data_IF_701854682137
#
_entry.id   IF_701854682137
#
_cell.length_a   1.000
_cell.length_b   1.000
_cell.length_c   1.000
_cell.angle_alpha   90.00
_cell.angle_beta   90.00
_cell.angle_gamma   90.00
#
_symmetry.space_group_name_H-M   'P 1'
#
loop_
_entity.id
_entity.type
_entity.pdbx_description
1 polymer ?
#
# COMPACT_ATOMS: atom_id res chain seq x y z
N UNK A 1 -22.96 -43.67 -28.65
CA UNK A 1 -21.70 -45.00 -28.20
C UNK A 1 -20.54 -43.98 -29.78
N UNK A 2 -19.62 -43.36 -28.74
CA UNK A 2 -18.06 -43.18 -29.60
C UNK A 2 -17.24 -42.64 -31.19
N UNK A 3 -17.64 -40.69 -31.26
CA UNK A 3 -16.71 -40.42 -31.37
C UNK A 3 -15.82 -40.71 -32.99
N UNK A 4 -15.69 -39.30 -33.21
CA UNK A 4 -13.90 -39.26 -33.73
C UNK A 4 -14.66 -37.86 -35.11
N UNK A 5 -13.86 -36.78 -35.09
CA UNK A 5 -12.70 -35.87 -34.47
C UNK A 5 -12.24 -35.07 -36.06
N UNK A 6 -12.32 -34.06 -35.71
CA UNK A 6 -10.91 -32.69 -36.86
C UNK A 6 -11.32 -32.70 -38.25
N UNK A 7 -10.85 -31.35 -38.52
CA UNK A 7 -10.61 -30.31 -38.52
C UNK A 7 -10.93 -29.55 -39.87
N UNK A 8 -11.02 -27.38 -39.74
CA UNK A 8 -10.44 -26.58 -40.35
C UNK A 8 -10.70 -25.61 -39.95
N UNK A 9 -10.26 -24.39 -38.88
CA UNK A 9 -8.85 -23.84 -39.41
C UNK A 9 -9.75 -22.72 -40.00
N UNK A 10 -9.86 -21.36 -39.73
CA UNK A 10 -9.27 -19.94 -40.46
C UNK A 10 -9.14 -18.76 -39.19
N UNK A 11 -7.87 -18.24 -39.32
CA UNK A 11 -7.51 -16.78 -38.84
C UNK A 11 -8.24 -16.00 -37.77
N UNK A 12 -6.89 -15.75 -37.39
CA UNK A 12 -6.89 -14.07 -36.93
C UNK A 12 -7.59 -13.28 -36.13
N UNK A 13 -6.81 -12.74 -34.97
CA UNK A 13 -7.30 -12.08 -34.14
C UNK A 13 -6.05 -11.91 -32.43
N UNK A 14 -4.90 -10.93 -32.76
CA UNK A 14 -3.90 -10.92 -32.02
C UNK A 14 -4.56 -9.99 -30.76
N UNK A 15 -4.95 -10.32 -29.56
CA UNK A 15 -4.49 -9.31 -28.69
C UNK A 15 -4.50 -10.20 -27.50
N UNK A 16 -3.17 -9.96 -26.84
CA UNK A 16 -2.19 -10.48 -25.85
C UNK A 16 -3.34 -9.46 -24.80
N UNK A 17 -4.76 -10.51 -23.78
CA UNK A 17 -4.51 -9.37 -22.44
C UNK A 17 -4.15 -10.01 -22.02
N UNK A 18 -3.47 -9.40 -21.42
CA UNK A 18 -2.05 -9.04 -20.14
C UNK A 18 -3.03 -9.65 -19.08
N UNK A 19 -3.35 -10.93 -18.14
CA UNK A 19 -3.67 -10.92 -17.32
C UNK A 19 -2.94 -9.51 -15.88
N UNK A 20 -4.06 -9.48 -15.40
CA UNK A 20 -3.56 -8.36 -14.04
C UNK A 20 -3.03 -9.50 -13.36
N UNK A 21 -2.20 -9.38 -12.85
CA UNK A 21 -1.17 -10.28 -11.65
C UNK A 21 -2.03 -10.41 -10.55
N UNK A 22 -1.86 -11.11 -9.60
CA UNK A 22 -2.34 -10.73 -8.32
C UNK A 22 -1.62 -9.74 -7.54
N UNK A 23 -2.18 -8.80 -7.47
CA UNK A 23 -2.15 -7.80 -6.49
C UNK A 23 -1.29 -8.39 -5.39
N UNK A 24 -0.27 -8.89 -4.73
CA UNK A 24 0.16 -9.30 -3.40
C UNK A 24 0.15 -8.59 -2.37
N UNK A 25 -0.84 -7.88 -1.65
CA UNK A 25 -0.98 -7.36 -0.53
C UNK A 25 0.05 -7.75 0.36
N UNK A 26 1.15 -6.73 0.67
CA UNK A 26 1.86 -7.10 1.68
C UNK A 26 1.53 -6.83 3.10
N UNK A 27 1.43 -7.31 4.34
CA UNK A 27 1.07 -6.93 5.54
C UNK A 27 2.56 -7.14 6.03
N UNK A 28 2.87 -5.97 6.94
CA UNK A 28 4.24 -6.08 7.25
C UNK A 28 3.73 -5.99 8.97
N UNK A 29 4.89 -6.50 9.60
CA UNK A 29 4.73 -6.44 11.32
C UNK A 29 4.53 -5.59 11.86
N UNK A 30 3.53 -5.23 12.97
CA UNK A 30 2.89 -4.57 13.73
C UNK A 30 3.97 -3.55 14.29
N UNK A 31 3.44 -2.03 13.31
CA UNK A 31 4.27 -0.54 13.50
C UNK A 31 4.14 -0.53 15.05
N UNK A 32 5.70 0.13 15.93
CA UNK A 32 5.69 0.77 16.65
C UNK A 32 4.57 2.18 17.22
N UNK A 33 4.40 1.48 18.23
CA UNK A 33 2.97 2.22 18.82
C UNK A 33 3.87 2.25 20.13
N UNK A 34 3.71 4.12 20.00
CA UNK A 34 4.35 4.42 21.50
C UNK A 34 3.74 5.75 21.82
N UNK A 35 3.75 5.87 23.54
CA UNK A 35 2.79 6.83 24.32
C UNK A 35 4.05 7.60 24.67
N UNK A 36 3.74 9.17 24.54
CA UNK A 36 4.25 9.96 25.50
C UNK A 36 3.82 10.26 26.93
N UNK A 37 4.77 9.75 27.67
CA UNK A 37 4.76 9.37 28.80
C UNK A 37 4.15 11.16 29.47
N UNK A 38 2.88 10.78 30.67
CA UNK A 38 1.93 11.83 31.61
C UNK A 38 0.80 12.36 30.87
N UNK A 39 0.70 12.23 29.29
CA UNK A 39 -0.48 12.16 29.06
C UNK A 39 -1.68 11.33 29.07
N UNK A 40 -1.17 10.19 28.65
CA UNK A 40 -2.06 8.89 28.72
C UNK A 40 -2.49 8.25 29.44
N UNK A 41 -3.41 8.71 31.00
CA UNK A 41 -3.44 8.41 31.62
C UNK A 41 -4.92 7.84 31.86
N UNK A 42 -4.55 6.78 31.77
CA UNK A 42 -5.94 5.69 30.92
C UNK A 42 -6.15 5.52 29.85
N UNK A 43 -5.57 6.00 28.68
CA UNK A 43 -5.30 6.03 26.94
C UNK A 43 -4.39 4.79 26.91
N UNK A 44 -5.23 3.94 26.06
CA UNK A 44 -3.88 3.01 25.27
C UNK A 44 -3.18 3.70 23.92
N UNK A 45 -2.48 2.92 23.12
CA UNK A 45 -2.09 3.48 22.51
C UNK A 45 -2.50 2.47 20.99
N UNK A 46 -2.56 3.10 19.83
CA UNK A 46 -3.55 2.64 18.57
C UNK A 46 -2.24 1.35 18.21
N UNK A 47 -3.17 1.37 17.61
CA UNK A 47 -2.64 -0.02 16.45
C UNK A 47 -2.58 0.41 14.94
N UNK A 48 -1.83 0.12 14.24
CA UNK A 48 -1.24 0.84 12.84
C UNK A 48 -0.95 -0.46 11.94
N UNK A 49 -0.90 -0.40 10.80
CA UNK A 49 -0.58 -1.46 10.24
C UNK A 49 -1.17 -0.85 8.37
N UNK A 50 0.74 -0.65 8.15
CA UNK A 50 0.31 0.01 6.46
C UNK A 50 0.66 -1.25 5.58
N UNK A 51 -0.32 -1.15 4.20
CA UNK A 51 -0.21 -2.25 3.39
C UNK A 51 -0.12 -1.35 1.66
N UNK A 52 0.58 -2.06 0.72
CA UNK A 52 0.92 -1.30 -0.25
C UNK A 52 0.33 -2.82 -1.52
N UNK A 53 -0.38 -2.21 -2.31
CA UNK A 53 -0.57 -3.07 -3.23
C UNK A 53 0.27 -3.64 -4.09
N UNK A 54 1.51 -3.16 -4.13
CA UNK A 54 3.03 -3.22 -4.75
C UNK A 54 4.14 -2.91 -3.92
N UNK A 55 5.21 -3.85 -3.78
CA UNK A 55 6.12 -3.80 -2.97
C UNK A 55 7.60 -3.32 -4.22
N UNK A 56 7.36 -3.44 -5.53
CA UNK A 56 8.08 -3.01 -7.09
C UNK A 56 6.87 -2.34 -7.73
N UNK A 57 7.42 -1.33 -8.47
CA UNK A 57 6.67 -0.96 -9.65
C UNK A 57 7.41 -0.67 -10.72
N UNK A 58 7.28 -1.10 -12.25
CA UNK A 58 8.33 -1.14 -13.54
C UNK A 58 8.27 0.12 -13.97
N UNK A 59 8.57 0.28 -15.12
CA UNK A 59 7.48 1.14 -16.29
C UNK A 59 6.67 1.01 -17.02
N UNK A 60 5.54 1.53 -16.21
CA UNK A 60 4.07 1.44 -16.47
C UNK A 60 3.79 2.80 -16.45
N UNK A 61 2.95 3.23 -17.40
CA UNK A 61 2.36 4.73 -17.15
C UNK A 61 2.17 5.34 -16.25
N UNK A 62 1.38 4.15 -15.65
CA UNK A 62 0.64 4.13 -14.24
C UNK A 62 1.33 4.16 -12.91
N UNK A 63 2.30 4.36 -12.70
CA UNK A 63 3.31 4.09 -11.64
C UNK A 63 2.95 4.80 -10.78
N UNK A 64 1.82 3.89 -10.10
CA UNK A 64 0.98 3.87 -8.78
C UNK A 64 0.44 3.03 -7.91
N UNK A 65 0.52 3.45 -7.06
CA UNK A 65 1.01 2.13 -5.67
C UNK A 65 -0.37 2.73 -4.71
N UNK A 66 -1.24 2.12 -4.61
CA UNK A 66 -2.59 2.34 -3.50
C UNK A 66 -1.55 1.63 -1.93
N UNK A 67 -1.72 2.84 -1.27
CA UNK A 67 -1.15 2.45 0.34
C UNK A 67 -2.87 2.12 0.94
N UNK A 68 -3.18 1.62 2.11
CA UNK A 68 -3.96 1.32 3.14
C UNK A 68 -3.30 0.86 4.06
N UNK A 69 -4.10 1.66 5.17
CA UNK A 69 -3.39 1.40 6.46
C UNK A 69 -4.79 0.89 7.49
N UNK A 70 -4.12 0.01 7.95
CA UNK A 70 -5.31 -0.77 8.88
C UNK A 70 -4.86 -0.04 10.44
N UNK A 71 -6.13 1.28 10.91
CA UNK A 71 -5.50 1.43 12.51
C UNK A 71 -6.63 1.16 13.11
N UNK A 72 -6.42 0.54 14.70
CA UNK A 72 -7.44 0.95 15.01
C UNK A 72 -7.09 1.68 16.86
N UNK A 73 -7.99 1.83 17.32
CA UNK A 73 -7.70 2.39 18.55
C UNK A 73 -9.11 1.35 19.85
N UNK A 74 -7.93 0.77 20.68
CA UNK A 74 -8.96 0.47 22.34
C UNK A 74 -9.79 1.05 22.75
N UNK A 75 -9.44 2.14 22.84
CA UNK A 75 -10.54 3.44 23.45
C UNK A 75 -11.71 4.11 22.37
N UNK A 76 -11.19 3.68 21.06
CA UNK A 76 -12.55 4.52 19.83
C UNK A 76 -12.27 5.91 20.27
N UNK A 77 -10.99 6.41 20.03
CA UNK A 77 -10.53 7.55 19.88
C UNK A 77 -10.50 8.15 18.31
N UNK A 78 -10.68 9.35 17.78
CA UNK A 78 -10.63 9.78 16.62
C UNK A 78 -8.96 9.83 16.08
N UNK A 79 -8.66 9.02 15.06
CA UNK A 79 -7.06 8.43 14.72
C UNK A 79 -7.01 9.72 13.34
N UNK A 80 -5.71 10.35 13.62
CA UNK A 80 -5.30 11.08 12.46
C UNK A 80 -4.26 10.45 11.90
N UNK A 81 -4.43 10.66 10.38
CA UNK A 81 -3.27 9.93 9.57
C UNK A 81 -2.82 10.58 9.12
N UNK A 82 -0.87 10.73 9.64
CA UNK A 82 0.24 11.27 8.58
C UNK A 82 0.97 10.65 7.70
N UNK A 83 1.40 10.65 6.83
CA UNK A 83 1.78 10.47 5.58
C UNK A 83 3.38 11.16 5.25
N UNK A 84 4.60 10.76 5.49
CA UNK A 84 5.63 11.03 5.01
C UNK A 84 6.71 9.85 3.54
N UNK A 85 6.40 10.61 2.06
CA UNK A 85 7.11 9.94 1.40
C UNK A 85 8.87 10.33 1.16
N UNK A 86 9.51 9.19 1.03
CA UNK A 86 10.91 10.07 0.15
C UNK A 86 10.89 10.13 -0.93
N UNK A 87 10.23 10.19 -1.92
CA UNK A 87 9.58 10.11 -3.20
C UNK A 87 8.04 9.97 -3.64
N UNK A 88 7.86 10.97 -4.84
CA UNK A 88 6.95 10.89 -5.53
C UNK A 88 5.77 11.97 -4.76
N UNK A 89 4.58 11.69 -5.02
CA UNK A 89 3.45 12.43 -4.61
C UNK A 89 2.23 11.40 -4.11
N UNK A 90 1.52 12.07 -2.67
CA UNK A 90 0.22 11.04 -2.34
C UNK A 90 -0.58 12.15 -2.68
N UNK A 91 -1.61 11.33 -3.06
CA UNK A 91 -3.17 11.58 -3.77
C UNK A 91 -4.09 11.21 -3.26
N UNK A 92 -4.84 11.89 -1.99
CA UNK A 92 -5.81 11.98 -0.96
C UNK A 92 -5.34 11.96 0.60
N UNK A 93 -6.22 11.29 1.57
CA UNK A 93 -5.92 11.34 2.83
C UNK A 93 -6.90 10.47 3.79
N UNK A 94 -6.62 10.22 4.82
CA UNK A 94 -7.11 9.24 5.94
C UNK A 94 -6.61 7.74 5.34
N UNK A 95 -7.26 6.88 5.88
CA UNK A 95 -6.58 5.48 5.68
C UNK A 95 -6.12 4.90 4.57
N UNK A 96 -6.59 5.73 3.05
CA UNK A 96 -6.43 4.92 1.94
C UNK A 96 -6.03 6.19 1.47
N UNK A 97 -5.02 5.90 0.90
CA UNK A 97 -3.99 6.98 -0.01
C UNK A 97 -3.57 6.40 -1.36
N UNK A 98 -3.02 7.24 -2.49
CA UNK A 98 -2.59 6.50 -4.01
C UNK A 98 -1.10 7.56 -4.02
N UNK A 99 0.06 6.24 -3.91
CA UNK A 99 1.10 6.53 -4.52
C UNK A 99 1.34 6.73 -5.15
N UNK A 100 1.74 8.39 -6.57
CA UNK A 100 1.95 8.47 -7.45
C UNK A 100 3.85 8.80 -7.65
N UNK A 101 4.36 7.45 -8.18
CA UNK A 101 5.33 7.30 -8.15
C UNK A 101 6.25 7.84 -9.90
N UNK A 102 5.27 8.52 -10.75
CA UNK A 102 5.25 8.98 -11.85
C UNK A 102 6.65 10.38 -11.81
N UNK A 103 7.36 10.11 -12.71
CA UNK A 103 8.91 10.61 -12.55
C UNK A 103 10.01 10.80 -11.62
N UNK A 104 9.38 9.55 -11.17
CA UNK A 104 10.97 9.13 -9.88
C UNK A 104 11.98 9.11 -10.67
N UNK A 105 13.13 8.52 -10.35
CA UNK A 105 14.12 7.86 -10.71
C UNK A 105 14.00 6.17 -10.04
N UNK A 106 14.91 5.67 -10.78
CA UNK A 106 14.53 4.17 -9.87
C UNK A 106 15.42 4.03 -8.96
N UNK A 107 14.96 3.85 -8.11
CA UNK A 107 15.06 3.32 -6.40
C UNK A 107 14.38 3.23 -5.95
N UNK A 108 14.68 2.39 -4.46
CA UNK A 108 13.56 2.02 -3.38
C UNK A 108 13.25 3.43 -2.56
N UNK A 109 11.83 3.74 -2.78
CA UNK A 109 11.53 4.79 -1.94
C UNK A 109 10.46 4.25 -0.67
N UNK A 110 10.71 4.91 -0.06
CA UNK A 110 9.99 4.42 1.60
C UNK A 110 9.01 5.47 1.70
N UNK A 111 7.88 4.60 2.02
CA UNK A 111 6.43 5.63 2.77
C UNK A 111 6.26 5.30 4.53
N UNK A 112 6.13 6.47 5.43
CA UNK A 112 6.32 6.44 6.37
C UNK A 112 4.95 6.90 6.82
N UNK A 113 3.55 6.15 7.44
CA UNK A 113 2.72 6.86 8.18
C UNK A 113 2.65 6.83 9.96
N UNK A 114 2.15 7.96 10.20
CA UNK A 114 2.05 7.85 11.60
C UNK A 114 0.58 8.12 11.84
N UNK A 115 0.18 7.36 12.92
CA UNK A 115 -1.45 7.34 13.18
C UNK A 115 -1.64 7.58 14.61
N UNK A 116 -1.64 9.34 15.18
CA UNK A 116 -1.91 9.62 15.69
C UNK A 116 -3.16 9.77 16.65
N UNK A 117 -3.92 9.60 18.23
CA UNK A 117 -4.91 9.42 18.58
C UNK A 117 -5.28 10.44 19.42
N UNK A 118 -4.81 11.54 19.02
CA UNK A 118 -4.93 12.87 19.57
C UNK A 118 -4.63 12.92 21.12
N UNK A 119 -4.34 11.88 22.08
CA UNK A 119 -4.48 11.47 23.45
C UNK A 119 -2.91 11.53 23.67
N UNK A 120 -1.67 11.81 23.03
CA UNK A 120 -0.64 11.46 23.05
C UNK A 120 0.01 10.29 22.75
N UNK A 121 -0.90 8.97 22.15
CA UNK A 121 -0.27 8.19 21.83
C UNK A 121 -0.37 8.10 20.20
N UNK A 122 0.54 7.74 19.57
CA UNK A 122 0.65 7.26 18.34
C UNK A 122 1.44 6.02 17.80
N UNK A 123 1.08 5.65 16.53
CA UNK A 123 1.73 4.16 16.13
C UNK A 123 2.17 4.81 14.72
N UNK A 124 3.34 4.39 14.29
CA UNK A 124 4.18 4.09 13.46
C UNK A 124 4.36 2.91 12.41
N UNK A 125 4.11 3.00 11.23
CA UNK A 125 4.51 1.98 10.26
C UNK A 125 5.27 2.63 8.95
N UNK A 126 5.96 2.17 8.34
CA UNK A 126 6.98 2.37 7.12
C UNK A 126 7.02 0.74 6.07
N UNK A 127 7.21 1.03 5.35
CA UNK A 127 6.66 0.26 3.84
C UNK A 127 7.69 0.87 2.83
N UNK A 128 8.61 -0.11 2.43
CA UNK A 128 9.44 0.35 0.95
C UNK A 128 8.75 -0.30 -0.62
N UNK A 129 9.22 0.75 -1.12
CA UNK A 129 8.66 0.44 -2.82
C UNK A 129 10.21 0.32 -3.33
N UNK A 130 10.32 0.01 -4.14
CA UNK A 130 11.65 -0.56 -5.09
C UNK A 130 10.50 0.34 -6.45
N UNK A 131 11.30 1.35 -7.34
CA UNK A 131 10.87 1.33 -8.66
C UNK A 131 12.60 1.19 -9.31
N UNK A 132 12.13 0.13 -10.69
CA UNK A 132 13.23 -0.71 -11.18
C UNK A 132 13.51 0.09 -12.59
N UNK A 133 14.88 -0.36 -12.15
CA UNK A 133 14.97 -0.22 -13.79
C UNK A 133 15.38 -1.34 -14.56
N UNK A 134 15.18 -1.41 -15.68
CA UNK A 134 15.02 -2.35 -16.80
C UNK A 134 16.47 -3.33 -16.64
#
# INVERSE_FOLDING_TARGET
>A
MRTLRRSAVILAGVALASPAGPVSAQAQSPSGASCASAAAKGNRPPAASLQSTASSVGETADRAVTLTVAATDPDRDELTYDYNVTGGRLIGAGSTVRWDLRGVQPRTYTVTVTVDDGRGCSASDSLNVSVDRW
#
